data_IF_078695579654
#
_entry.id   IF_078695579654
#
_cell.length_a   1.000
_cell.length_b   1.000
_cell.length_c   1.000
_cell.angle_alpha   90.00
_cell.angle_beta   90.00
_cell.angle_gamma   90.00
#
_symmetry.space_group_name_H-M   'P 1'
#
loop_
_entity.id
_entity.type
_entity.pdbx_description
1 polymer ?
#
# COMPACT_ATOMS: atom_id res chain seq x y z
N UNK A 1 -6.16 -17.51 41.26
CA UNK A 1 -5.77 -17.56 39.79
C UNK A 1 -5.78 -16.08 40.05
N UNK A 2 -4.45 -15.29 39.63
CA UNK A 2 -4.28 -13.72 39.49
C UNK A 2 -3.88 -14.00 38.40
N UNK A 3 -3.40 -12.94 37.22
CA UNK A 3 -4.28 -11.77 36.92
C UNK A 3 -4.80 -11.67 35.34
N UNK A 4 -6.04 -10.71 34.93
CA UNK A 4 -6.56 -11.07 34.32
C UNK A 4 -6.16 -9.43 33.40
N UNK A 5 -5.59 -8.37 34.59
CA UNK A 5 -5.44 -6.86 34.27
C UNK A 5 -4.34 -6.78 33.25
N UNK A 6 -3.60 -5.83 32.48
CA UNK A 6 -4.96 -4.68 31.79
C UNK A 6 -4.17 -3.13 33.04
N UNK A 7 -2.86 -2.63 31.98
CA UNK A 7 -2.94 -1.46 32.44
C UNK A 7 -2.75 -0.97 31.28
N UNK A 8 -3.41 0.62 30.48
CA UNK A 8 -3.67 1.45 29.48
C UNK A 8 -2.99 2.89 29.70
N UNK A 9 -3.04 3.42 28.75
CA UNK A 9 -3.37 5.12 28.51
C UNK A 9 -2.65 5.01 27.25
N UNK A 10 -3.70 6.15 26.18
CA UNK A 10 -3.32 6.65 25.02
C UNK A 10 -4.23 8.08 25.12
N UNK A 11 -2.97 9.28 25.29
CA UNK A 11 -3.77 10.58 24.08
C UNK A 11 -3.00 11.35 23.45
N UNK A 12 -3.70 11.04 22.25
CA UNK A 12 -3.21 11.92 20.75
C UNK A 12 -4.15 12.77 20.41
N UNK A 13 -3.12 13.02 19.50
CA UNK A 13 -3.55 13.82 17.84
C UNK A 13 -2.54 13.38 17.07
N UNK A 14 -2.98 13.47 15.49
CA UNK A 14 -2.04 12.80 14.42
C UNK A 14 -2.80 13.70 13.37
N UNK A 15 -2.02 14.97 13.88
CA UNK A 15 -1.69 16.13 12.57
C UNK A 15 -0.62 15.87 11.51
N UNK A 16 -0.24 15.08 10.74
CA UNK A 16 0.30 15.23 9.82
C UNK A 16 0.02 15.74 8.40
N UNK A 17 0.05 16.02 7.31
CA UNK A 17 0.20 16.39 5.77
C UNK A 17 1.08 14.77 5.17
N UNK A 18 0.58 13.76 5.03
CA UNK A 18 1.38 12.94 4.34
C UNK A 18 1.15 12.75 2.76
N UNK A 19 1.75 12.75 2.07
CA UNK A 19 1.57 12.46 0.91
C UNK A 19 2.45 11.24 -0.34
N UNK A 20 2.47 10.48 -1.21
CA UNK A 20 3.50 9.76 -1.66
C UNK A 20 2.95 9.90 -3.15
N UNK A 21 3.79 9.20 -4.00
CA UNK A 21 2.94 8.97 -5.19
C UNK A 21 3.70 7.58 -5.26
N UNK A 22 2.33 6.95 -6.05
CA UNK A 22 2.56 5.70 -6.43
C UNK A 22 1.96 5.30 -7.19
N UNK A 23 2.45 3.58 -8.24
CA UNK A 23 2.17 2.97 -9.42
C UNK A 23 0.83 1.92 -8.09
N UNK A 24 -0.10 2.03 -9.29
CA UNK A 24 -1.61 1.05 -9.09
C UNK A 24 -1.62 0.25 -10.14
N UNK A 25 -1.81 -1.06 -10.11
CA UNK A 25 -2.26 -2.63 -10.74
C UNK A 25 -3.55 -3.11 -10.13
N UNK A 26 -4.99 -2.26 -11.19
CA UNK A 26 -5.93 -3.06 -10.86
C UNK A 26 -5.63 -4.84 -11.76
N UNK A 27 -6.16 -5.77 -11.05
CA UNK A 27 -6.86 -7.07 -11.50
C UNK A 27 -7.54 -6.46 -13.04
N UNK A 28 -7.24 -7.72 -13.92
CA UNK A 28 -7.77 -7.53 -16.00
C UNK A 28 -9.29 -7.38 -15.49
N UNK A 29 -10.15 -8.34 -14.72
CA UNK A 29 -11.28 -8.27 -14.70
C UNK A 29 -12.17 -7.43 -13.50
N UNK A 30 -11.44 -6.46 -12.75
CA UNK A 30 -11.68 -5.28 -11.86
C UNK A 30 -13.07 -4.66 -12.36
N UNK A 31 -13.37 -4.32 -11.44
CA UNK A 31 -15.05 -3.46 -11.45
C UNK A 31 -15.49 -2.34 -10.91
N UNK A 32 -15.61 -1.18 -10.67
CA UNK A 32 -15.95 -0.28 -9.50
C UNK A 32 -17.72 -0.70 -9.15
N UNK A 33 -18.16 -1.53 -10.52
CA UNK A 33 -19.59 -1.73 -9.96
C UNK A 33 -19.95 -3.30 -9.49
N UNK A 34 -18.91 -4.27 -9.42
CA UNK A 34 -18.93 -5.29 -9.17
C UNK A 34 -19.08 -5.43 -7.65
N UNK A 35 -19.90 -6.80 -7.17
CA UNK A 35 -19.97 -7.04 -5.62
C UNK A 35 -18.31 -7.64 -5.35
N UNK A 36 -17.23 -7.96 -5.91
CA UNK A 36 -16.25 -8.75 -6.09
C UNK A 36 -15.42 -7.63 -5.17
N UNK A 37 -14.79 -7.82 -3.92
CA UNK A 37 -13.27 -7.39 -3.14
C UNK A 37 -12.05 -8.32 -3.55
N UNK A 38 -11.21 -7.30 -3.93
CA UNK A 38 -10.07 -7.96 -4.22
C UNK A 38 -8.76 -7.60 -3.68
N UNK A 39 -8.01 -9.18 -2.73
CA UNK A 39 -6.83 -8.79 -2.13
C UNK A 39 -5.93 -7.72 -2.70
N UNK A 40 -5.42 -7.16 -1.37
CA UNK A 40 -4.11 -6.27 -1.73
C UNK A 40 -3.10 -6.48 -1.57
N UNK A 41 -1.67 -5.80 -2.09
CA UNK A 41 -0.42 -6.04 -2.10
C UNK A 41 0.03 -4.56 -2.04
N UNK A 42 0.76 -4.55 -0.96
CA UNK A 42 1.15 -2.88 -0.77
C UNK A 42 2.93 -3.82 -1.21
N UNK A 43 3.25 -3.18 -1.80
CA UNK A 43 4.98 -3.68 -2.17
C UNK A 43 5.61 -2.52 -2.47
N UNK A 44 6.83 -2.11 -1.13
CA UNK A 44 7.76 -1.48 -0.68
C UNK A 44 9.07 -1.84 -1.62
N UNK A 45 9.51 -0.64 -2.55
CA UNK A 45 10.78 -1.49 -3.06
C UNK A 45 12.15 -0.95 -2.27
N UNK A 46 13.11 -1.29 -2.96
CA UNK A 46 14.67 -1.49 -2.15
C UNK A 46 15.02 0.40 -2.39
N UNK A 47 16.07 0.70 -1.62
CA UNK A 47 16.77 2.11 -1.65
C UNK A 47 17.44 2.55 -2.94
N UNK A 48 17.33 1.97 -3.66
CA UNK A 48 17.74 1.57 -5.62
C UNK A 48 16.95 2.71 -6.17
N UNK A 49 15.47 2.50 -5.80
CA UNK A 49 14.02 3.21 -6.37
C UNK A 49 13.48 4.31 -5.90
N UNK A 50 14.05 4.63 -4.90
CA UNK A 50 14.02 5.62 -4.05
C UNK A 50 14.30 7.31 -5.06
N UNK A 51 13.07 8.47 -4.70
CA UNK A 51 13.28 9.58 -5.51
C UNK A 51 11.90 10.12 -6.16
N UNK A 52 12.20 11.11 -6.68
CA UNK A 52 10.89 11.66 -7.30
C UNK A 52 10.72 11.31 -8.64
N UNK A 53 10.92 10.13 -9.10
CA UNK A 53 10.55 9.59 -10.69
C UNK A 53 10.11 8.22 -10.53
N UNK A 54 8.53 7.92 -10.42
CA UNK A 54 7.72 7.21 -10.11
C UNK A 54 8.50 6.33 -11.32
N UNK A 55 8.38 6.48 -12.22
CA UNK A 55 9.15 5.22 -13.73
C UNK A 55 9.77 4.19 -12.58
N UNK A 56 10.70 4.82 -11.86
CA UNK A 56 11.95 3.85 -11.22
C UNK A 56 11.18 2.85 -10.31
N UNK A 57 9.73 2.79 -9.47
CA UNK A 57 9.13 2.07 -9.24
C UNK A 57 8.72 0.68 -9.61
N UNK A 58 8.77 0.67 -11.17
CA UNK A 58 8.49 -0.53 -12.12
C UNK A 58 9.85 -1.20 -12.54
N UNK A 59 11.17 -0.92 -11.66
CA UNK A 59 12.40 -1.22 -11.93
C UNK A 59 12.82 -2.64 -12.28
N UNK A 60 11.86 -3.19 -10.71
CA UNK A 60 11.82 -4.53 -10.24
C UNK A 60 10.27 -4.94 -9.59
N UNK A 61 10.61 -6.33 -8.99
CA UNK A 61 9.19 -6.76 -8.29
C UNK A 61 7.59 -7.00 -9.00
N UNK A 62 6.77 -6.95 -8.58
CA UNK A 62 5.23 -7.38 -8.95
C UNK A 62 4.85 -5.50 -9.80
N UNK A 63 5.19 -4.55 -10.15
CA UNK A 63 4.71 -3.41 -10.47
C UNK A 63 6.07 -3.88 -12.15
N UNK A 64 6.99 -4.26 -12.58
CA UNK A 64 7.63 -4.82 -13.51
C UNK A 64 7.03 -5.77 -14.06
N UNK A 65 6.67 -6.61 -13.53
CA UNK A 65 5.59 -7.87 -14.29
C UNK A 65 4.83 -7.20 -14.64
N UNK A 66 4.17 -6.53 -13.85
CA UNK A 66 2.75 -5.70 -14.59
C UNK A 66 2.79 -5.53 -16.10
N UNK A 67 3.91 -4.10 -15.42
CA UNK A 67 4.35 -3.70 -16.96
C UNK A 67 4.82 -4.11 -18.17
N UNK A 68 5.28 -5.62 -17.76
CA UNK A 68 5.50 -6.58 -19.03
C UNK A 68 4.43 -7.43 -19.35
N UNK A 69 2.92 -7.08 -18.76
CA UNK A 69 2.11 -7.91 -19.27
C UNK A 69 1.50 -9.22 -18.40
N UNK A 70 2.19 -9.32 -17.12
CA UNK A 70 1.51 -9.99 -16.64
C UNK A 70 0.61 -10.27 -15.41
N UNK A 71 -0.69 -10.68 -15.30
CA UNK A 71 -1.63 -10.90 -14.52
C UNK A 71 -1.71 -10.78 -13.40
N UNK A 72 -1.88 -10.36 -12.66
CA UNK A 72 -2.17 -10.54 -10.87
C UNK A 72 -4.00 -10.63 -10.75
N UNK A 73 -4.11 -12.08 -9.72
CA UNK A 73 -5.36 -11.47 -9.05
C UNK A 73 -5.69 -10.92 -8.09
N UNK A 74 -5.16 -9.75 -7.88
CA UNK A 74 -5.05 -8.84 -6.45
C UNK A 74 -4.43 -7.70 -7.14
N UNK A 75 -4.88 -6.56 -6.32
CA UNK A 75 -4.41 -5.14 -6.27
C UNK A 75 -3.41 -5.26 -5.81
N UNK A 76 -2.41 -4.30 -6.47
CA UNK A 76 -1.03 -3.53 -6.31
C UNK A 76 -0.63 -2.64 -6.31
N UNK A 77 -0.39 -2.29 -4.75
CA UNK A 77 -0.09 -0.26 -4.65
C UNK A 77 1.39 -0.63 -4.15
N UNK A 78 1.89 0.23 -5.36
CA UNK A 78 3.79 0.40 -4.87
C UNK A 78 4.18 2.16 -4.73
N UNK A 79 4.05 2.85 -3.78
CA UNK A 79 4.49 4.32 -3.47
C UNK A 79 5.81 4.02 -3.63
N UNK A 80 6.42 5.24 -3.92
CA UNK A 80 7.97 5.76 -4.13
C UNK A 80 8.52 6.30 -2.88
N UNK A 81 9.28 5.92 -1.96
CA UNK A 81 9.96 6.54 -0.99
C UNK A 81 11.07 7.87 -1.37
N UNK A 82 10.95 9.00 -0.97
CA UNK A 82 11.85 9.60 -1.28
C UNK A 82 13.22 9.99 -1.43
N UNK A 83 14.00 10.38 -1.94
CA UNK A 83 15.41 10.70 -1.66
C UNK A 83 15.49 11.37 -0.37
N UNK A 84 16.78 10.42 0.21
CA UNK A 84 17.09 10.46 1.54
C UNK A 84 16.19 9.95 2.70
N UNK A 85 15.35 9.34 1.89
CA UNK A 85 14.25 9.06 3.31
C UNK A 85 14.14 7.28 3.52
N UNK A 86 13.26 7.09 4.75
CA UNK A 86 12.85 5.78 4.55
C UNK A 86 11.37 5.62 4.77
N UNK A 87 11.14 4.20 4.50
CA UNK A 87 9.57 4.31 4.89
C UNK A 87 8.65 4.64 5.96
N UNK A 88 7.82 5.26 5.91
CA UNK A 88 7.22 6.01 6.63
C UNK A 88 5.81 5.73 6.95
N UNK A 89 5.46 5.28 8.72
CA UNK A 89 4.15 4.32 8.54
C UNK A 89 2.70 5.31 8.31
N UNK A 90 2.87 6.82 8.85
CA UNK A 90 1.58 7.63 9.09
C UNK A 90 1.07 7.37 7.42
N UNK A 91 2.49 7.74 6.43
CA UNK A 91 2.46 7.83 5.21
C UNK A 91 1.52 6.56 4.17
N UNK A 92 2.48 5.28 4.95
CA UNK A 92 2.12 3.79 4.12
C UNK A 92 0.23 3.68 4.55
N UNK A 93 -0.06 3.69 6.09
CA UNK A 93 -1.25 3.56 6.52
C UNK A 93 -2.56 4.16 6.12
N UNK A 94 -2.40 6.08 5.98
CA UNK A 94 -2.77 7.15 4.88
C UNK A 94 -2.90 6.41 3.29
N UNK A 95 -1.99 5.98 2.92
CA UNK A 95 -2.65 5.69 1.45
C UNK A 95 -3.22 4.43 1.40
N UNK A 96 -3.05 3.14 2.16
CA UNK A 96 -3.90 1.87 2.18
C UNK A 96 -5.33 2.88 2.53
N UNK A 97 -5.48 3.67 3.44
CA UNK A 97 -7.33 3.94 3.95
C UNK A 97 -7.42 4.70 2.59
N UNK A 98 -6.38 5.59 1.72
CA UNK A 98 -7.14 6.04 1.03
C UNK A 98 -7.68 5.29 -0.33
N UNK A 99 -6.44 4.22 -0.41
CA UNK A 99 -6.91 2.86 -1.27
C UNK A 99 -7.98 2.06 -1.23
N UNK A 100 -7.82 1.58 0.02
CA UNK A 100 -9.11 1.03 0.30
C UNK A 100 -10.43 1.63 0.36
N UNK A 101 -10.57 3.13 0.44
CA UNK A 101 -11.73 3.71 0.17
C UNK A 101 -12.29 3.97 -0.97
N UNK A 102 -11.26 3.93 -2.32
CA UNK A 102 -11.31 4.67 -3.64
C UNK A 102 -11.81 3.30 -4.06
N UNK A 103 -11.01 2.13 -3.81
CA UNK A 103 -11.06 0.87 -4.43
C UNK A 103 -11.78 -0.41 -4.01
N UNK A 104 -12.23 -1.80 -4.79
CA UNK A 104 -13.11 -2.88 -4.47
C UNK A 104 -11.63 -3.52 -3.22
N UNK A 105 -11.03 -3.17 -2.90
CA UNK A 105 -10.31 -4.22 -1.85
C UNK A 105 -10.79 -5.00 -0.85
N UNK A 106 -10.40 -6.43 -0.66
CA UNK A 106 -10.70 -6.82 0.70
C UNK A 106 -10.00 -6.59 1.44
N UNK A 107 -10.47 -6.26 2.66
CA UNK A 107 -9.76 -5.58 3.93
C UNK A 107 -9.33 -6.82 4.93
N UNK A 108 -10.03 -8.02 4.68
CA UNK A 108 -9.31 -9.05 5.04
C UNK A 108 -7.99 -9.70 4.67
N UNK A 109 -7.70 -9.26 3.18
CA UNK A 109 -6.37 -10.27 2.64
C UNK A 109 -5.93 -8.99 2.11
N UNK A 110 -5.27 -8.65 3.04
CA UNK A 110 -4.05 -7.22 2.85
C UNK A 110 -2.70 -7.64 2.84
N UNK A 111 -1.81 -7.86 2.41
CA UNK A 111 -0.36 -8.38 2.43
C UNK A 111 0.64 -7.22 2.10
N UNK A 112 2.02 -7.06 2.95
CA UNK A 112 2.74 -6.43 2.57
C UNK A 112 4.52 -6.97 2.40
N UNK A 113 5.06 -6.46 0.94
CA UNK A 113 6.62 -7.35 0.79
C UNK A 113 7.23 -6.29 0.36
#
# INVERSE_FOLDING_TARGET
MKDPQQAKSFKGKINKDVGAEYLLYLPKDYSAKSRKRWPLILFLHGAGERGNDISKVAAHGPPRLAKQGKDFPFIIVSPQCPNGQRWDNDVLLALLDEVEGKYKVDTGRVYLT
#
